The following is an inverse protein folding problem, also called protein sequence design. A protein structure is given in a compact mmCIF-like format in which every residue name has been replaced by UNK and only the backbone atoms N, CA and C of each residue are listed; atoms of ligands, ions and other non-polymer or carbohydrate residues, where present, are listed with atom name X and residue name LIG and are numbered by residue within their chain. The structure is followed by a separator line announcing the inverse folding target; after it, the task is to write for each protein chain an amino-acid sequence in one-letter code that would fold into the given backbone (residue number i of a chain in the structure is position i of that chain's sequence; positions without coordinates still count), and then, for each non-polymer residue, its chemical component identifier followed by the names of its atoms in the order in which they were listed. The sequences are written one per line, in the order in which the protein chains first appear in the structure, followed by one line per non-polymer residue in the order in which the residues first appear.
data_IF_679945050843
#
_entry.id   IF_679945050843
#
_cell.length_a   1.000
_cell.length_b   1.000
_cell.length_c   1.000
_cell.angle_alpha   90.00
_cell.angle_beta   90.00
_cell.angle_gamma   90.00
#
_symmetry.space_group_name_H-M   'P 1'
#
loop_
_entity.id
_entity.type
_entity.pdbx_description
1 polymer ?
#
# COMPACT_ATOMS: atom_id res chain seq x y z
N UNK A 1 -64.01 9.84 10.01
CA UNK A 1 -63.03 11.21 10.34
C UNK A 1 -61.76 10.31 10.78
N UNK A 2 -61.34 9.00 10.15
CA UNK A 2 -60.28 8.19 10.72
C UNK A 2 -59.07 8.52 9.98
N UNK A 3 -58.57 9.18 8.50
CA UNK A 3 -57.48 8.93 7.61
C UNK A 3 -56.61 9.97 8.46
N UNK A 4 -56.64 10.95 9.34
CA UNK A 4 -55.23 11.95 9.91
C UNK A 4 -54.07 11.10 10.47
N UNK A 5 -54.68 10.44 11.53
CA UNK A 5 -53.94 9.72 12.20
C UNK A 5 -53.34 8.66 11.66
N UNK A 6 -53.54 7.70 10.53
CA UNK A 6 -52.68 6.75 9.85
C UNK A 6 -51.86 7.04 9.16
N UNK A 7 -52.12 8.15 8.24
CA UNK A 7 -51.82 9.34 7.49
C UNK A 7 -50.01 9.79 7.91
N UNK A 8 -50.71 10.48 9.32
CA UNK A 8 -49.35 10.86 10.34
C UNK A 8 -48.37 9.61 10.96
N UNK A 9 -49.17 8.30 11.18
CA UNK A 9 -48.18 7.31 11.44
C UNK A 9 -47.03 6.89 10.51
N UNK A 10 -47.86 6.52 8.97
CA UNK A 10 -46.94 6.32 8.02
C UNK A 10 -46.14 7.41 7.61
N UNK A 11 -46.39 8.75 7.93
CA UNK A 11 -45.02 9.74 7.58
C UNK A 11 -44.21 9.53 9.08
N UNK A 12 -44.58 9.08 10.04
CA UNK A 12 -43.42 9.17 10.85
C UNK A 12 -42.37 7.64 10.22
N UNK A 13 -43.15 6.49 10.24
CA UNK A 13 -42.51 5.64 9.82
C UNK A 13 -41.30 5.48 8.75
N UNK A 14 -42.36 6.68 7.34
CA UNK A 14 -41.23 6.57 6.50
C UNK A 14 -39.98 7.60 6.52
N UNK A 15 -40.02 8.67 7.57
CA UNK A 15 -38.84 9.62 8.32
C UNK A 15 -37.94 8.47 9.26
N UNK A 16 -38.68 7.61 9.70
CA UNK A 16 -37.65 7.05 10.49
C UNK A 16 -36.75 5.67 9.82
N UNK A 17 -37.43 5.40 8.85
CA UNK A 17 -36.65 4.81 7.58
C UNK A 17 -35.82 5.64 6.86
N UNK A 18 -35.76 6.80 6.48
CA UNK A 18 -34.88 7.46 5.94
C UNK A 18 -33.90 8.14 7.11
N UNK A 19 -34.54 8.41 8.00
CA UNK A 19 -33.42 8.51 8.86
C UNK A 19 -31.96 7.47 9.51
N UNK A 20 -32.38 6.21 9.33
CA UNK A 20 -31.80 4.77 9.32
C UNK A 20 -30.81 4.73 8.19
N UNK A 21 -31.75 4.72 7.03
CA UNK A 21 -31.02 4.64 5.89
C UNK A 21 -29.96 5.65 5.67
N UNK A 22 -30.39 7.20 5.94
CA UNK A 22 -29.13 8.18 6.18
C UNK A 22 -28.17 8.18 7.21
N UNK A 23 -28.48 7.28 8.54
CA UNK A 23 -27.37 6.75 9.32
C UNK A 23 -26.51 5.85 8.92
N UNK A 24 -27.01 4.86 8.52
CA UNK A 24 -26.46 3.58 7.60
C UNK A 24 -25.01 3.89 6.54
N UNK A 25 -25.65 4.99 6.06
CA UNK A 25 -24.99 5.44 4.82
C UNK A 25 -23.93 6.35 5.62
N UNK A 26 -23.98 7.25 6.30
CA UNK A 26 -23.22 8.24 7.18
C UNK A 26 -21.73 7.34 7.68
N UNK A 27 -22.35 6.36 8.41
CA UNK A 27 -21.31 5.36 9.32
C UNK A 27 -20.68 4.93 8.20
N UNK A 28 -21.00 4.52 6.61
CA UNK A 28 -20.49 3.38 6.13
C UNK A 28 -19.03 4.70 5.76
N UNK A 29 -19.62 5.97 5.42
CA UNK A 29 -18.52 7.06 4.72
C UNK A 29 -17.66 7.25 5.92
N UNK A 30 -17.94 7.94 6.89
CA UNK A 30 -17.32 7.71 8.42
C UNK A 30 -15.91 7.07 8.51
N UNK A 31 -15.72 6.05 7.83
CA UNK A 31 -14.97 4.91 7.68
C UNK A 31 -13.87 5.57 7.11
N UNK A 32 -13.43 6.46 6.15
CA UNK A 32 -12.51 6.43 5.98
C UNK A 32 -11.37 7.64 6.20
N UNK A 33 -11.77 8.06 7.28
CA UNK A 33 -11.13 8.95 8.01
C UNK A 33 -9.99 8.35 9.00
N UNK A 34 -10.46 7.27 9.66
CA UNK A 34 -9.13 6.78 10.71
C UNK A 34 -8.49 5.65 10.29
N UNK A 35 -7.54 5.66 9.37
CA UNK A 35 -6.87 4.97 8.32
C UNK A 35 -5.44 5.34 9.46
N UNK A 36 -5.29 4.26 10.43
CA UNK A 36 -4.24 4.39 11.17
C UNK A 36 -2.94 4.18 9.98
N UNK A 37 -1.54 5.16 10.29
CA UNK A 37 -0.79 5.09 9.43
C UNK A 37 0.96 4.77 9.97
N UNK A 38 1.91 3.99 9.16
CA UNK A 38 2.95 3.68 9.70
C UNK A 38 3.76 4.66 9.01
N UNK A 39 5.07 4.82 9.02
CA UNK A 39 6.00 5.31 8.69
C UNK A 39 7.53 4.15 8.91
N UNK A 40 7.62 3.13 7.04
CA UNK A 40 9.05 2.06 7.29
C UNK A 40 10.10 2.94 8.55
N UNK A 41 10.35 2.19 8.95
CA UNK A 41 12.19 1.97 9.55
C UNK A 41 12.80 1.34 9.09
N UNK A 42 12.66 0.68 8.19
CA UNK A 42 13.61 -0.33 7.21
C UNK A 42 12.60 -0.31 5.08
N UNK A 43 13.93 -0.86 5.13
CA UNK A 43 13.30 -0.93 3.54
C UNK A 43 12.66 -2.14 3.91
N UNK A 44 11.27 -2.52 2.54
CA UNK A 44 10.74 -3.44 2.05
C UNK A 44 11.08 -4.42 1.45
N UNK A 45 10.42 -5.40 1.29
CA UNK A 45 10.73 -6.41 -0.39
C UNK A 45 9.31 -6.56 -0.62
N UNK A 46 9.21 -5.95 -1.85
CA UNK A 46 7.56 -6.11 -2.68
C UNK A 46 7.81 -7.80 -3.79
N UNK A 47 6.85 -8.95 -3.54
CA UNK A 47 7.03 -9.70 -4.09
C UNK A 47 6.62 -9.55 -5.80
N UNK A 48 7.08 -9.58 -6.68
CA UNK A 48 6.85 -9.44 -8.11
C UNK A 48 5.27 -10.51 -8.59
N UNK A 49 4.60 -9.94 -9.40
CA UNK A 49 3.53 -10.33 -9.48
C UNK A 49 3.16 -11.94 -10.20
N UNK A 50 2.48 -12.50 -9.48
CA UNK A 50 2.40 -14.47 -10.00
C UNK A 50 3.47 -15.25 -9.80
N UNK A 51 3.84 -14.77 -8.70
CA UNK A 51 5.29 -15.70 -7.96
C UNK A 51 6.66 -15.20 -8.92
N UNK A 52 6.41 -14.01 -10.06
CA UNK A 52 8.16 -14.21 -10.67
C UNK A 52 9.16 -13.97 -9.69
N UNK A 53 9.93 -14.37 -10.46
CA UNK A 53 11.54 -13.95 -9.52
C UNK A 53 12.05 -13.06 -9.24
N UNK A 54 11.49 -11.73 -9.41
CA UNK A 54 11.68 -10.40 -9.05
C UNK A 54 11.29 -9.98 -7.81
N UNK A 55 11.85 -9.05 -7.15
CA UNK A 55 11.75 -8.39 -5.97
C UNK A 55 12.19 -6.98 -5.89
N UNK A 56 10.92 -6.34 -5.35
CA UNK A 56 11.18 -4.97 -5.90
C UNK A 56 11.10 -4.35 -4.15
N UNK A 57 12.02 -3.28 -4.02
CA UNK A 57 12.38 -2.50 -2.79
C UNK A 57 11.11 -1.23 -2.74
N UNK A 58 10.18 -1.67 -1.54
CA UNK A 58 9.75 -0.29 -0.90
C UNK A 58 10.53 0.75 -0.12
N UNK A 59 11.43 2.13 -0.78
CA UNK A 59 12.15 2.51 0.11
C UNK A 59 11.70 2.93 1.79
N UNK A 60 12.48 2.70 2.13
CA UNK A 60 12.76 3.38 3.53
C UNK A 60 11.88 4.74 4.09
N UNK A 61 11.43 4.87 4.97
CA UNK A 61 10.55 6.33 5.32
C UNK A 61 9.12 6.68 4.52
N UNK A 62 9.01 5.08 3.75
CA UNK A 62 7.50 5.32 3.05
C UNK A 62 6.37 5.50 3.91
N UNK A 63 5.72 5.78 4.10
CA UNK A 63 4.24 5.94 4.26
C UNK A 63 3.15 4.78 4.02
N UNK A 64 2.65 3.88 5.05
CA UNK A 64 1.86 3.56 4.87
C UNK A 64 0.25 3.37 5.57
N UNK A 65 -0.67 3.11 4.59
CA UNK A 65 -1.98 3.49 5.21
C UNK A 65 -2.67 2.11 5.11
N UNK A 66 -2.81 1.37 6.43
CA UNK A 66 -3.48 0.59 6.73
C UNK A 66 -4.95 0.78 6.64
N UNK A 67 -5.44 -0.23 5.58
CA UNK A 67 -6.61 -0.28 5.09
C UNK A 67 -7.77 -1.28 5.89
N UNK A 68 -7.20 -2.39 5.80
CA UNK A 68 -7.81 -3.22 6.00
C UNK A 68 -7.05 -4.74 7.04
N UNK A 69 -7.56 -4.91 8.20
CA UNK A 69 -6.62 -6.30 8.74
C UNK A 69 -7.43 -7.43 8.18
N UNK A 70 -7.06 -8.40 8.44
CA UNK A 70 -7.57 -9.94 7.95
C UNK A 70 -7.11 -10.98 9.11
N UNK A 71 -8.46 -11.69 9.49
CA UNK A 71 -8.22 -12.86 10.72
C UNK A 71 -6.81 -13.77 10.67
N UNK A 72 -6.05 -14.03 9.34
CA UNK A 72 -5.38 -15.29 8.70
C UNK A 72 -3.72 -14.61 9.73
N UNK A 73 -3.94 -12.86 10.16
CA UNK A 73 -2.85 -12.17 10.99
C UNK A 73 -2.13 -11.52 9.73
N UNK A 74 -2.46 -10.93 8.68
CA UNK A 74 -1.44 -10.28 7.43
C UNK A 74 -2.76 -8.76 7.38
N UNK A 75 -1.87 -7.55 7.60
CA UNK A 75 -3.14 -6.23 7.36
C UNK A 75 -2.66 -6.40 5.45
N UNK A 76 -3.80 -5.73 4.87
CA UNK A 76 -3.72 -4.91 3.82
C UNK A 76 -3.15 -3.59 3.68
N UNK A 77 -2.08 -2.78 2.95
CA UNK A 77 -2.21 -1.13 3.19
C UNK A 77 -1.83 -0.47 1.91
N UNK A 78 -2.38 0.98 1.77
CA UNK A 78 -2.16 1.18 0.62
C UNK A 78 -0.71 2.35 0.60
N UNK A 79 -0.20 2.57 -0.15
CA UNK A 79 0.74 3.62 -0.82
C UNK A 79 0.47 4.51 -2.03
N UNK A 80 0.21 5.56 -1.70
CA UNK A 80 -0.03 6.85 -2.67
C UNK A 80 1.37 6.96 -3.34
N UNK A 81 1.38 7.15 -4.49
CA UNK A 81 2.68 7.54 -5.44
C UNK A 81 1.75 9.00 -6.22
N UNK A 82 2.79 9.91 -5.93
CA UNK A 82 2.49 10.92 -7.21
C UNK A 82 3.33 10.71 -8.74
N UNK A 83 2.51 10.63 -9.58
CA UNK A 83 3.32 10.13 -11.25
C UNK A 83 2.71 11.63 -11.89
N UNK A 84 4.34 11.87 -12.64
CA UNK A 84 4.22 13.23 -13.09
C UNK A 84 4.10 13.03 -15.08
N UNK A 85 2.98 12.96 -15.84
CA UNK A 85 2.90 12.67 -17.48
C UNK A 85 1.75 11.15 -17.64
N UNK A 86 2.03 10.99 -19.02
CA UNK A 86 0.82 9.80 -18.95
C UNK A 86 2.18 8.21 -18.58
N UNK A 87 0.82 6.96 -18.20
CA UNK A 87 1.65 6.17 -18.29
C UNK A 87 1.24 5.01 -19.51
N UNK A 88 2.18 4.21 -19.46
CA UNK A 88 1.63 3.22 -20.25
C UNK A 88 0.50 2.50 -19.70
N UNK A 89 -0.42 1.86 -20.09
CA UNK A 89 -1.14 1.26 -19.43
C UNK A 89 -1.99 0.65 -20.13
N UNK A 90 -2.23 -0.70 -19.91
CA UNK A 90 -3.50 -1.85 -20.69
C UNK A 90 -4.79 -1.55 -19.49
N UNK A 91 -5.59 -1.20 -20.14
CA UNK A 91 -7.44 -1.29 -19.43
C UNK A 91 -7.64 -2.76 -19.05
N UNK A 92 -8.32 -2.65 -17.59
CA UNK A 92 -9.07 -3.94 -17.00
C UNK A 92 -10.24 -3.38 -16.75
N UNK A 93 -11.09 -4.26 -17.66
CA UNK A 93 -12.64 -4.12 -17.83
C UNK A 93 -13.17 -4.36 -16.37
N UNK A 94 -14.03 -3.95 -15.80
CA UNK A 94 -14.78 -3.66 -14.84
C UNK A 94 -15.66 -4.95 -14.70
N UNK A 95 -15.39 -5.89 -13.94
CA UNK A 95 -16.38 -7.00 -14.13
C UNK A 95 -17.40 -7.14 -12.77
N UNK A 96 -18.42 -7.77 -12.66
CA UNK A 96 -19.30 -7.63 -11.99
C UNK A 96 -19.12 -8.33 -10.11
N UNK A 97 -18.01 -9.34 -10.51
CA UNK A 97 -17.07 -9.88 -9.52
C UNK A 97 -16.29 -9.00 -8.81
N UNK A 98 -16.09 -7.88 -9.47
CA UNK A 98 -14.84 -6.97 -8.59
C UNK A 98 -15.32 -5.59 -7.73
N UNK A 99 -16.90 -5.88 -7.44
CA UNK A 99 -17.82 -5.08 -7.01
C UNK A 99 -17.65 -3.21 -6.80
N UNK A 100 -16.66 -3.22 -7.66
CA UNK A 100 -16.45 -1.34 -7.50
C UNK A 100 -15.08 -1.36 -7.63
N UNK A 101 -14.16 -2.16 -7.34
CA UNK A 101 -12.63 -2.30 -7.27
C UNK A 101 -11.80 -3.59 -7.30
N UNK A 102 -11.03 -3.40 -8.33
CA UNK A 102 -10.21 -4.73 -8.51
C UNK A 102 -8.96 -4.63 -7.89
N UNK A 103 -8.50 -5.59 -6.61
CA UNK A 103 -7.74 -5.35 -5.59
C UNK A 103 -6.64 -6.73 -6.47
N UNK A 104 -5.61 -6.75 -6.53
CA UNK A 104 -5.17 -7.71 -6.77
C UNK A 104 -3.58 -6.78 -5.67
N UNK A 105 -3.52 -7.12 -4.25
CA UNK A 105 -2.66 -6.50 -3.82
C UNK A 105 -1.12 -7.59 -4.06
N UNK A 106 -0.11 -7.02 -4.59
CA UNK A 106 1.24 -7.53 -3.83
C UNK A 106 2.03 -7.85 -2.39
N UNK A 107 2.30 -8.78 -2.31
CA UNK A 107 3.11 -9.79 -0.95
C UNK A 107 4.22 -8.52 -0.50
N UNK A 108 4.98 -8.34 0.51
CA UNK A 108 5.07 -7.58 1.66
C UNK A 108 6.36 -7.91 2.59
N UNK A 109 7.40 -8.13 2.40
CA UNK A 109 7.98 -8.71 3.64
C UNK A 109 9.19 -7.78 3.88
N UNK A 110 9.91 -7.88 5.31
CA UNK A 110 10.95 -7.39 5.64
C UNK A 110 12.62 -7.69 5.20
N UNK A 111 13.16 -7.10 4.72
CA UNK A 111 14.79 -6.78 4.24
C UNK A 111 15.08 -8.47 5.21
N UNK A 112 15.41 -9.11 5.09
CA UNK A 112 16.33 -10.27 5.70
C UNK A 112 17.31 -10.62 5.60
N UNK A 113 18.84 -11.17 6.07
CA UNK A 113 20.24 -11.32 5.53
C UNK A 113 19.80 -12.63 3.97
N UNK A 114 18.80 -13.39 4.71
CA UNK A 114 19.13 -14.26 3.14
C UNK A 114 18.22 -13.69 1.75
N UNK A 115 17.66 -12.80 2.06
CA UNK A 115 16.59 -12.31 0.85
C UNK A 115 17.88 -11.37 0.40
N UNK A 116 18.56 -10.90 0.99
CA UNK A 116 19.31 -9.91 0.49
C UNK A 116 20.93 -10.46 -0.34
N UNK A 117 20.83 -11.74 0.14
CA UNK A 117 21.79 -13.18 -0.63
C UNK A 117 20.91 -13.61 -1.90
N UNK A 118 20.34 -13.73 -2.04
CA UNK A 118 18.84 -13.82 -3.12
C UNK A 118 19.12 -12.30 -3.52
N UNK A 119 18.84 -11.48 -3.30
CA UNK A 119 18.90 -9.81 -4.20
C UNK A 119 20.27 -9.98 -4.98
N UNK A 120 21.23 -9.55 -3.98
CA UNK A 120 22.49 -9.60 -4.63
C UNK A 120 23.37 -11.04 -5.70
N UNK A 121 22.56 -12.24 -5.62
CA UNK A 121 22.65 -13.14 -6.72
C UNK A 121 22.01 -12.45 -7.77
N UNK A 122 20.86 -12.22 -7.76
CA UNK A 122 20.19 -12.00 -9.68
C UNK A 122 20.02 -10.63 -9.94
N UNK A 123 20.82 -9.28 -9.14
CA UNK A 123 21.71 -8.59 -9.58
C UNK A 123 22.90 -8.78 -9.22
N UNK A 124 23.73 -8.54 -10.59
CA UNK A 124 25.20 -9.00 -10.60
C UNK A 124 25.77 -7.84 -10.55
N UNK A 125 25.55 -6.91 -9.30
CA UNK A 125 26.35 -5.74 -8.84
C UNK A 125 27.68 -6.59 -8.31
N UNK A 126 28.75 -7.24 -9.46
CA UNK A 126 29.83 -7.68 -9.18
C UNK A 126 30.71 -6.47 -8.05
N UNK A 127 31.69 -7.05 -7.42
CA UNK A 127 32.64 -5.71 -7.07
C UNK A 127 33.22 -4.80 -7.74
N UNK A 128 33.17 -4.80 -8.91
CA UNK A 128 33.78 -4.08 -9.93
C UNK A 128 32.54 -3.31 -10.46
N UNK A 129 31.44 -3.92 -10.57
CA UNK A 129 30.00 -2.83 -11.09
C UNK A 129 29.87 -2.03 -9.90
N UNK A 130 29.77 -2.24 -8.74
CA UNK A 130 29.58 -1.79 -7.37
C UNK A 130 30.82 -0.48 -7.70
N UNK A 131 32.22 -1.18 -7.80
CA UNK A 131 33.16 0.00 -7.77
C UNK A 131 33.41 0.98 -9.03
N UNK A 132 32.45 0.69 -10.15
CA UNK A 132 31.93 1.16 -11.49
C UNK A 132 31.34 2.45 -11.17
N UNK A 133 30.17 2.42 -10.71
CA UNK A 133 29.01 2.53 -10.22
C UNK A 133 29.62 3.89 -9.45
N UNK A 134 30.26 3.40 -8.38
CA UNK A 134 30.96 4.82 -7.50
C UNK A 134 31.44 5.73 -7.84
N UNK A 135 32.49 4.93 -8.89
CA UNK A 135 33.31 5.64 -9.41
C UNK A 135 32.82 6.99 -10.78
N UNK A 136 31.63 6.68 -11.68
CA UNK A 136 30.81 7.30 -12.03
C UNK A 136 30.15 8.23 -11.72
N UNK A 137 29.93 8.41 -10.02
CA UNK A 137 29.03 9.19 -9.54
C UNK A 137 29.80 10.06 -8.47
N UNK A 138 31.05 10.21 -8.75
CA UNK A 138 32.05 11.20 -8.44
C UNK A 138 31.89 10.81 -6.32
N UNK A 139 31.50 9.18 -5.92
CA UNK A 139 31.86 9.32 -4.78
C UNK A 139 33.25 9.18 -4.64
N UNK A 140 33.70 9.69 -3.41
CA UNK A 140 34.97 9.68 -2.81
C UNK A 140 35.24 8.80 -2.00
N UNK A 141 36.87 8.54 -1.69
CA UNK A 141 37.06 7.34 -0.45
C UNK A 141 36.76 7.67 0.60
N UNK A 142 36.33 8.80 0.93
CA UNK A 142 35.83 9.74 2.50
C UNK A 142 34.54 9.45 2.11
N UNK A 143 33.66 9.62 1.26
CA UNK A 143 31.98 9.39 1.71
C UNK A 143 32.45 7.61 1.72
N UNK A 144 32.87 6.89 1.18
CA UNK A 144 32.77 5.16 1.47
C UNK A 144 33.40 4.93 2.63
N UNK A 145 34.39 5.51 3.67
CA UNK A 145 34.74 5.67 4.85
C UNK A 145 33.64 6.22 5.80
N UNK A 146 32.83 7.05 5.36
CA UNK A 146 32.08 7.24 5.91
C UNK A 146 30.84 6.93 6.07
N UNK A 147 30.48 5.53 4.86
CA UNK A 147 29.46 4.77 4.87
C UNK A 147 29.47 3.76 5.69
N UNK A 148 30.98 3.41 6.00
CA UNK A 148 31.61 2.24 6.58
C UNK A 148 31.65 2.37 8.06
N UNK A 149 31.99 3.49 8.59
CA UNK A 149 32.33 4.36 9.87
C UNK A 149 30.27 4.22 9.98
N UNK A 150 29.32 4.35 9.33
CA UNK A 150 28.37 4.19 9.93
C UNK A 150 27.11 2.83 10.14
N UNK A 151 27.68 1.92 9.46
CA UNK A 151 27.68 0.45 9.93
C UNK A 151 27.96 0.12 11.39
N UNK A 152 26.46 -0.76 11.81
CA UNK A 152 26.74 -1.12 13.17
C UNK A 152 27.89 -2.27 12.86
N UNK A 153 28.88 -2.14 14.04
CA UNK A 153 29.97 -3.42 14.65
C UNK A 153 29.38 -4.82 14.10
#
# INVERSE_FOLDING_TARGET
MFTNKRLIFWLGVLILVNATVLAFVALNVSRTHDMSMIKTKEPLLIEGPNGDENYYVLPLGTTLYRDKSFPEGHDRYVVYLNHKGAIAHEEVPMRPEYQGDFISPLWMSNVDSDALKKIFKRFPLSKEDVAAAIKSNKITRDDLADIIRSLPE
#
